data_IF_464297121285
#
_entry.id   IF_464297121285
#
_cell.length_a   1.000
_cell.length_b   1.000
_cell.length_c   1.000
_cell.angle_alpha   90.00
_cell.angle_beta   90.00
_cell.angle_gamma   90.00
#
_symmetry.space_group_name_H-M   'P 1'
#
loop_
_entity.id
_entity.type
_entity.pdbx_description
1 polymer ?
#
# COMPACT_ATOMS: atom_id res chain seq x y z
N UNK A 1 6.63 -20.00 5.57
CA UNK A 1 6.15 -18.41 4.55
C UNK A 1 7.30 -17.29 4.72
N UNK A 2 8.32 -17.49 3.46
CA UNK A 2 9.64 -16.53 3.46
C UNK A 2 9.01 -14.85 3.82
N UNK A 3 8.32 -14.65 4.31
CA UNK A 3 8.68 -12.90 4.82
C UNK A 3 10.09 -12.13 4.32
N UNK A 4 9.74 -11.27 3.13
CA UNK A 4 10.83 -10.19 3.19
C UNK A 4 11.45 -9.27 4.56
N UNK A 5 12.74 -9.93 4.53
CA UNK A 5 13.43 -8.99 6.22
C UNK A 5 12.61 -7.23 6.18
N UNK A 6 12.65 -6.89 5.28
CA UNK A 6 11.98 -5.66 5.44
C UNK A 6 10.69 -5.19 5.55
N UNK A 7 9.67 -6.37 5.49
CA UNK A 7 8.08 -6.46 5.47
C UNK A 7 7.77 -6.90 6.78
N UNK A 8 6.64 -6.11 6.74
CA UNK A 8 5.43 -6.37 7.65
C UNK A 8 3.96 -6.43 7.60
N UNK A 9 3.14 -7.14 7.83
CA UNK A 9 1.72 -7.25 7.52
C UNK A 9 1.00 -7.31 8.75
N UNK A 10 0.15 -6.07 9.17
CA UNK A 10 -0.47 -5.61 10.61
C UNK A 10 -1.23 -4.90 10.54
N UNK A 11 -2.64 -4.87 11.25
CA UNK A 11 -3.97 -4.34 11.26
C UNK A 11 -4.22 -3.81 9.84
N UNK A 12 -4.22 -4.93 9.09
CA UNK A 12 -4.73 -4.50 7.53
C UNK A 12 -3.91 -3.55 6.42
N UNK A 13 -2.85 -3.41 6.98
CA UNK A 13 -1.23 -2.73 6.29
C UNK A 13 -0.63 -3.41 6.14
N UNK A 14 0.03 -3.45 4.97
CA UNK A 14 1.60 -4.06 4.63
C UNK A 14 2.67 -2.39 4.90
N UNK A 15 3.55 -2.73 5.14
CA UNK A 15 4.77 -2.26 5.21
C UNK A 15 6.48 -2.43 4.64
N UNK A 16 6.57 -2.17 3.83
CA UNK A 16 7.82 -2.59 2.81
C UNK A 16 9.09 -1.20 3.28
N UNK A 17 10.00 -2.05 3.89
CA UNK A 17 11.11 -0.58 3.62
C UNK A 17 12.17 -1.15 2.89
N UNK A 18 12.20 0.52 2.19
CA UNK A 18 14.04 0.19 1.42
C UNK A 18 15.09 1.40 1.66
N UNK A 19 16.07 1.53 1.29
CA UNK A 19 17.08 2.64 1.40
C UNK A 19 17.16 3.16 -0.12
N UNK A 20 17.09 4.72 -0.17
CA UNK A 20 17.37 5.87 -1.17
C UNK A 20 18.49 5.43 -2.01
N UNK A 21 19.06 5.05 -2.99
CA UNK A 21 20.16 4.98 -3.93
C UNK A 21 20.34 6.07 -4.83
N UNK A 22 21.82 6.31 -5.31
CA UNK A 22 22.36 6.90 -6.08
C UNK A 22 21.42 6.78 -7.58
N UNK A 23 21.23 5.48 -7.79
CA UNK A 23 20.11 5.63 -9.28
C UNK A 23 18.44 5.81 -8.97
N UNK A 24 18.02 6.18 -7.63
CA UNK A 24 16.70 6.97 -7.66
C UNK A 24 16.82 8.17 -7.72
N UNK A 25 17.81 8.89 -7.57
CA UNK A 25 17.76 10.53 -7.06
C UNK A 25 18.07 11.13 -8.94
N UNK A 26 17.43 12.29 -8.99
CA UNK A 26 18.03 13.31 -9.99
C UNK A 26 18.95 14.37 -9.69
N UNK A 27 19.45 15.37 -10.34
CA UNK A 27 20.56 16.14 -10.59
C UNK A 27 20.05 17.22 -9.56
N UNK A 28 18.81 17.26 -8.57
CA UNK A 28 18.31 18.19 -7.80
C UNK A 28 18.84 17.51 -6.61
N UNK A 29 19.52 15.81 -6.05
CA UNK A 29 19.87 15.54 -4.49
C UNK A 29 18.40 14.85 -4.27
N UNK A 30 17.64 14.81 -4.65
CA UNK A 30 15.62 14.18 -4.13
C UNK A 30 15.52 12.72 -5.34
N UNK A 31 15.09 11.90 -4.35
CA UNK A 31 14.15 11.13 -5.32
C UNK A 31 13.60 11.57 -6.18
N UNK A 32 13.95 11.10 -7.93
CA UNK A 32 13.55 10.85 -8.66
C UNK A 32 11.52 11.14 -8.85
N UNK A 33 10.91 11.63 -9.13
CA UNK A 33 9.37 11.35 -9.77
C UNK A 33 8.84 9.73 -9.38
N UNK A 34 9.62 9.54 -10.60
CA UNK A 34 9.18 8.08 -11.58
C UNK A 34 9.80 7.38 -10.24
N UNK A 35 10.24 7.27 -9.58
CA UNK A 35 11.30 6.32 -8.47
C UNK A 35 10.21 5.82 -7.33
N UNK A 36 9.19 6.78 -7.14
CA UNK A 36 8.15 6.71 -5.99
C UNK A 36 6.94 5.93 -6.54
N UNK A 37 7.18 5.37 -8.17
CA UNK A 37 6.31 4.53 -8.55
C UNK A 37 6.87 3.12 -8.42
N UNK A 38 8.33 2.97 -8.75
CA UNK A 38 8.91 2.00 -8.94
C UNK A 38 9.07 1.34 -7.27
N UNK A 39 8.69 2.09 -5.98
CA UNK A 39 8.66 1.89 -5.14
C UNK A 39 7.37 1.21 -4.70
N UNK A 40 6.57 1.86 -5.04
CA UNK A 40 5.45 1.39 -4.76
C UNK A 40 4.72 0.20 -5.23
N UNK A 41 5.42 -0.40 -6.98
CA UNK A 41 5.34 -1.30 -7.09
C UNK A 41 6.09 -2.67 -6.62
N UNK A 42 7.51 -2.24 -5.99
CA UNK A 42 7.93 -3.30 -5.27
C UNK A 42 7.19 -3.80 -3.82
N UNK A 43 6.55 -2.50 -3.01
CA UNK A 43 5.71 -2.84 -2.11
C UNK A 43 4.26 -3.49 -2.44
N UNK A 44 3.72 -3.31 -3.32
CA UNK A 44 2.58 -4.10 -3.97
C UNK A 44 2.76 -5.73 -3.98
N UNK A 45 3.97 -5.87 -4.74
CA UNK A 45 4.23 -7.22 -5.01
C UNK A 45 5.43 -7.94 -4.06
N UNK A 46 5.86 -7.27 -2.67
CA UNK A 46 5.80 -7.92 -1.24
C UNK A 46 4.81 -8.32 -0.65
N UNK A 47 3.74 -7.07 -0.96
CA UNK A 47 2.53 -7.03 -0.17
C UNK A 47 1.59 -8.83 -0.54
N UNK A 48 1.73 -8.56 -1.47
CA UNK A 48 0.78 -10.30 -2.36
C UNK A 48 1.52 -11.18 -2.07
N UNK A 49 2.83 -11.25 -1.76
CA UNK A 49 3.69 -12.17 -1.61
C UNK A 49 3.60 -12.61 -0.19
N UNK A 50 3.67 -11.55 0.69
CA UNK A 50 3.53 -11.85 2.30
C UNK A 50 2.19 -12.65 2.57
N UNK A 51 1.23 -11.80 1.70
CA UNK A 51 -0.17 -12.59 1.83
C UNK A 51 -0.61 -13.96 1.23
N UNK A 52 0.33 -14.58 1.04
CA UNK A 52 0.54 -15.89 0.47
C UNK A 52 -0.29 -16.23 -1.12
N UNK A 53 -0.36 -14.42 -1.72
CA UNK A 53 -0.79 -14.95 -2.97
C UNK A 53 -0.13 -13.93 -4.58
N UNK A 54 1.18 -14.68 -4.60
CA UNK A 54 2.41 -13.93 -5.16
C UNK A 54 1.31 -13.62 -6.47
N UNK A 55 2.05 -12.93 -7.51
CA UNK A 55 1.74 -12.80 -8.84
C UNK A 55 1.98 -13.84 -9.93
N UNK A 56 3.49 -14.32 -9.69
CA UNK A 56 3.63 -15.63 -10.20
C UNK A 56 2.41 -16.79 -9.75
N UNK A 57 2.03 -16.93 -8.44
CA UNK A 57 1.02 -17.91 -8.66
C UNK A 57 -0.39 -17.36 -9.39
N UNK A 58 -0.84 -16.13 -9.18
CA UNK A 58 -1.94 -15.91 -9.96
C UNK A 58 -1.45 -16.13 -11.50
N UNK A 59 -0.72 -16.18 -11.85
CA UNK A 59 -0.26 -16.50 -13.52
C UNK A 59 -0.27 -18.06 -13.77
N UNK A 60 0.90 -18.37 -12.98
CA UNK A 60 0.39 -20.06 -13.21
C UNK A 60 -0.68 -20.97 -13.07
N UNK A 61 -1.52 -20.38 -12.00
CA UNK A 61 -2.45 -20.97 -12.06
C UNK A 61 -3.69 -20.94 -12.58
N UNK A 62 -4.00 -19.48 -12.57
CA UNK A 62 -5.45 -18.75 -12.80
C UNK A 62 -4.46 -18.14 -14.88
N UNK A 63 -3.62 -18.37 -15.12
CA UNK A 63 -3.63 -17.36 -16.56
C UNK A 63 -4.08 -15.96 -16.13
N UNK A 64 -3.68 -15.44 -15.31
CA UNK A 64 -4.38 -13.96 -14.78
C UNK A 64 -3.48 -13.19 -14.34
N UNK A 65 -3.46 -11.85 -14.64
CA UNK A 65 -2.48 -11.03 -13.81
C UNK A 65 -3.09 -9.85 -13.82
N UNK A 66 -2.44 -8.40 -12.69
CA UNK A 66 -2.67 -7.27 -12.69
C UNK A 66 -2.08 -6.61 -13.65
N UNK A 67 -2.90 -5.16 -13.94
CA UNK A 67 -2.29 -4.43 -14.67
C UNK A 67 -2.67 -3.10 -14.32
N UNK A 68 -1.53 -1.88 -14.34
CA UNK A 68 -1.76 -0.96 -13.68
C UNK A 68 -3.22 -0.40 -14.79
N UNK A 69 -4.29 -0.02 -14.38
CA UNK A 69 -4.97 1.29 -14.93
C UNK A 69 -4.97 2.63 -15.02
N UNK A 70 -4.71 2.98 -13.49
CA UNK A 70 -4.68 4.09 -12.79
C UNK A 70 -3.42 4.28 -12.05
N UNK A 71 -3.19 5.67 -12.09
CA UNK A 71 -2.57 6.34 -10.57
C UNK A 71 -2.07 7.67 -10.31
N UNK A 72 -3.20 8.14 -9.40
CA UNK A 72 -3.12 9.29 -8.83
C UNK A 72 -1.60 9.20 -7.92
N UNK A 73 -1.23 10.74 -8.42
CA UNK A 73 -0.02 10.57 -7.04
C UNK A 73 0.04 12.12 -6.84
N UNK A 74 0.05 12.32 -5.17
CA UNK A 74 0.39 13.41 -3.98
C UNK A 74 1.91 13.66 -4.24
N UNK A 75 2.44 14.17 -4.67
CA UNK A 75 4.06 14.73 -4.20
C UNK A 75 4.10 15.83 -2.82
N UNK A 76 3.89 15.43 -1.81
CA UNK A 76 3.90 16.00 -0.17
C UNK A 76 5.71 16.82 -0.12
N UNK A 77 6.81 15.90 -0.16
CA UNK A 77 7.66 16.30 0.59
C UNK A 77 8.93 15.33 -0.28
N UNK A 78 10.07 16.18 -0.12
CA UNK A 78 11.25 15.51 -1.41
C UNK A 78 12.25 14.13 -0.48
N UNK A 79 12.12 12.92 -0.92
CA UNK A 79 12.73 12.35 0.34
C UNK A 79 14.57 12.42 -0.31
N UNK A 80 15.64 11.96 0.29
CA UNK A 80 17.02 12.41 -0.19
C UNK A 80 17.74 10.90 -0.35
N UNK A 81 18.71 11.24 -0.89
CA UNK A 81 19.83 9.93 -0.66
C UNK A 81 20.16 9.11 0.59
N UNK A 82 20.36 8.05 0.44
CA UNK A 82 20.21 7.26 1.83
C UNK A 82 19.13 7.57 2.75
N UNK A 83 18.69 7.97 2.44
CA UNK A 83 17.16 7.97 3.75
C UNK A 83 16.23 6.41 3.14
N UNK A 84 15.73 6.19 4.34
CA UNK A 84 15.14 4.85 4.35
C UNK A 84 13.45 5.47 4.46
N UNK A 85 13.27 4.81 3.46
CA UNK A 85 11.55 4.97 3.27
C UNK A 85 10.76 3.71 3.90
N UNK A 86 9.21 3.94 4.47
CA UNK A 86 8.32 2.84 4.41
C UNK A 86 7.22 2.86 3.30
N UNK A 87 6.92 2.58 2.81
CA UNK A 87 5.93 1.82 2.21
C UNK A 87 4.98 0.98 2.68
N UNK A 88 3.68 2.54 3.00
CA UNK A 88 2.71 1.32 3.76
C UNK A 88 1.60 1.08 2.47
N UNK A 89 1.08 0.02 2.32
CA UNK A 89 0.11 0.00 1.67
C UNK A 89 -1.11 -1.05 2.15
N UNK A 90 -2.28 -0.68 1.46
CA UNK A 90 -3.70 -0.61 2.23
C UNK A 90 -4.80 -1.12 0.78
N UNK A 91 -5.39 -1.84 1.00
CA UNK A 91 -6.56 -1.97 -0.10
C UNK A 91 -7.66 -0.93 0.61
N UNK A 92 -8.19 -0.01 -0.48
CA UNK A 92 -9.12 0.73 -0.52
C UNK A 92 -10.52 0.23 -0.62
N UNK A 93 -10.52 -0.50 -1.78
CA UNK A 93 -11.74 -1.06 -2.91
C UNK A 93 -11.38 -2.92 -3.15
N UNK A 94 -11.79 -3.76 -2.96
CA UNK A 94 -11.64 -4.94 -3.62
C UNK A 94 -12.78 -5.31 -4.32
N UNK A 95 -12.80 -5.13 -5.65
CA UNK A 95 -14.10 -5.55 -6.48
C UNK A 95 -13.73 -6.60 -7.27
N UNK A 96 -14.96 -7.28 -8.43
CA UNK A 96 -14.54 -8.52 -9.03
C UNK A 96 -13.21 -9.01 -9.75
N UNK A 97 -13.28 -7.82 -10.37
CA UNK A 97 -12.16 -7.76 -11.50
C UNK A 97 -10.94 -6.52 -11.09
N UNK A 98 -10.95 -5.83 -10.32
CA UNK A 98 -9.96 -4.63 -9.85
C UNK A 98 -9.95 -4.20 -8.20
N UNK A 99 -8.78 -3.59 -8.19
CA UNK A 99 -8.23 -3.66 -6.61
C UNK A 99 -7.81 -1.87 -7.30
N UNK A 100 -8.42 -1.40 -5.52
CA UNK A 100 -7.81 0.15 -5.44
C UNK A 100 -7.28 0.10 -4.30
N UNK A 101 -5.89 0.64 -4.26
CA UNK A 101 -4.86 0.29 -3.35
C UNK A 101 -4.05 1.83 -2.67
N UNK A 102 -4.59 2.09 -1.26
CA UNK A 102 -3.79 3.24 -0.92
C UNK A 102 -2.36 3.15 -0.77
N UNK A 103 -1.56 3.87 -1.22
CA UNK A 103 -0.12 3.70 -0.78
C UNK A 103 0.49 4.83 -0.14
N UNK A 104 1.30 4.85 0.74
CA UNK A 104 2.30 6.25 1.54
C UNK A 104 3.46 5.67 1.60
N UNK A 105 4.17 6.71 0.78
CA UNK A 105 5.84 6.52 1.01
C UNK A 105 6.09 7.25 2.55
N UNK A 106 6.65 6.67 3.29
CA UNK A 106 6.60 7.51 4.07
C UNK A 106 8.69 7.49 4.71
N UNK A 107 8.88 8.79 4.52
CA UNK A 107 10.75 9.59 5.30
C UNK A 107 10.58 9.02 7.18
N UNK A 108 11.94 10.00 7.23
CA UNK A 108 11.98 10.15 8.41
C UNK A 108 11.66 11.31 9.18
N UNK A 109 11.00 12.39 8.13
CA UNK A 109 10.34 13.60 8.54
C UNK A 109 8.41 13.49 8.08
N UNK A 110 8.39 12.33 7.76
CA UNK A 110 6.98 12.26 7.66
C UNK A 110 6.64 11.94 6.07
N UNK A 111 5.36 12.19 5.64
CA UNK A 111 5.04 11.50 4.48
C UNK A 111 5.30 12.16 3.14
N UNK A 112 6.27 11.53 1.91
CA UNK A 112 7.07 12.10 1.23
C UNK A 112 5.97 12.15 -0.09
N UNK A 113 5.21 10.87 -0.04
CA UNK A 113 4.22 10.81 -1.25
C UNK A 113 2.94 9.56 -1.00
N UNK A 114 1.98 10.03 -1.35
CA UNK A 114 0.74 9.35 -1.35
C UNK A 114 0.23 8.89 -2.76
N UNK A 115 -0.17 8.02 -2.84
CA UNK A 115 -0.25 7.07 -4.70
C UNK A 115 -2.11 6.49 -4.02
N UNK A 116 -2.83 6.40 -4.85
CA UNK A 116 -3.96 5.90 -4.97
C UNK A 116 -3.86 5.27 -6.77
N UNK A 117 -3.60 3.69 -6.56
CA UNK A 117 -3.37 2.74 -7.37
C UNK A 117 -4.69 1.98 -7.97
N UNK A 118 -5.19 2.01 -8.90
CA UNK A 118 -6.02 1.12 -9.57
C UNK A 118 -5.57 0.23 -10.47
N UNK A 119 -5.90 -1.07 -10.01
CA UNK A 119 -5.57 -2.39 -10.59
C UNK A 119 -6.37 -2.60 -11.21
N UNK A 120 -6.45 -3.68 -12.51
CA UNK A 120 -6.95 -4.52 -13.19
C UNK A 120 -6.67 -5.87 -13.32
N UNK A 121 -7.41 -6.87 -12.84
CA UNK A 121 -6.76 -8.37 -13.11
C UNK A 121 -7.35 -8.55 -14.59
N UNK A 122 -6.74 -9.22 -15.30
CA UNK A 122 -6.93 -9.42 -17.23
C UNK A 122 -6.00 -10.83 -17.62
N UNK A 123 -6.75 -11.04 -18.11
CA UNK A 123 -5.66 -12.35 -19.18
C UNK A 123 -4.50 -11.47 -19.63
N UNK A 124 -3.11 -12.31 -20.21
CA UNK A 124 -2.35 -11.56 -20.35
C UNK A 124 -2.54 -12.28 -21.78
N UNK A 125 -2.32 -10.54 -22.63
CA UNK A 125 -2.64 -10.26 -24.11
C UNK A 125 -4.67 -10.01 -24.17
N UNK A 126 -5.11 -9.90 -23.10
CA UNK A 126 -6.72 -9.57 -23.33
C UNK A 126 -6.66 -8.29 -23.01
N UNK A 127 -7.74 -7.59 -23.62
CA UNK A 127 -8.33 -6.45 -23.10
C UNK A 127 -9.31 -6.56 -22.10
N UNK A 128 -9.78 -7.01 -22.02
CA UNK A 128 -10.93 -7.62 -21.30
C UNK A 128 -10.83 -7.82 -19.59
N UNK A 129 -11.41 -7.34 -18.73
CA UNK A 129 -11.33 -7.45 -17.03
C UNK A 129 -11.53 -8.93 -17.34
N UNK A 130 -10.63 -9.55 -16.12
CA UNK A 130 -10.88 -11.32 -15.77
C UNK A 130 -11.38 -10.91 -14.24
N UNK A 131 -12.28 -11.97 -14.35
CA UNK A 131 -12.78 -12.02 -12.10
C UNK A 131 -11.37 -12.53 -11.85
N UNK A 132 -10.85 -11.82 -10.25
CA UNK A 132 -9.77 -12.11 -9.39
C UNK A 132 -10.85 -13.53 -9.09
N UNK A 133 -9.81 -14.72 -8.57
CA UNK A 133 -9.82 -15.64 -8.12
C UNK A 133 -10.39 -15.57 -6.80
N UNK A 134 -11.06 -16.20 -6.12
CA UNK A 134 -12.18 -16.67 -4.85
C UNK A 134 -11.00 -16.37 -3.66
N UNK A 135 -10.27 -16.63 -3.76
CA UNK A 135 -9.32 -17.04 -2.49
C UNK A 135 -8.31 -15.55 -2.42
N UNK A 136 -8.28 -14.89 -4.31
CA UNK A 136 -7.62 -13.80 -3.80
C UNK A 136 -8.36 -12.53 -3.05
N UNK A 137 -9.78 -12.79 -3.79
CA UNK A 137 -10.47 -11.56 -3.33
C UNK A 137 -10.70 -11.66 -1.39
N UNK A 138 -10.85 -12.68 -1.10
CA UNK A 138 -10.73 -12.82 0.56
C UNK A 138 -9.99 -12.79 0.61
N UNK A 139 -8.53 -13.09 0.59
CA UNK A 139 -7.46 -12.64 0.89
C UNK A 139 -7.55 -11.03 1.37
N UNK A 140 -7.76 -10.26 0.00
CA UNK A 140 -7.90 -9.07 -0.14
C UNK A 140 -8.72 -8.59 0.63
N UNK A 141 -10.00 -8.40 0.92
CA UNK A 141 -10.96 -8.18 1.78
C UNK A 141 -10.57 -8.71 3.37
N UNK A 142 -10.30 -9.62 3.36
CA UNK A 142 -9.47 -9.80 5.10
C UNK A 142 -8.77 -8.76 5.49
N UNK A 143 -7.67 -8.04 4.91
CA UNK A 143 -6.71 -7.27 4.96
C UNK A 143 -7.41 -5.63 5.05
N UNK A 144 -8.38 -5.54 3.81
CA UNK A 144 -8.67 -4.13 4.02
C UNK A 144 -9.73 -4.03 5.28
N UNK A 145 -10.50 -4.99 5.60
CA UNK A 145 -11.55 -5.52 7.27
C UNK A 145 -11.05 -5.39 8.03
N UNK A 146 -9.77 -5.66 8.19
CA UNK A 146 -8.77 -5.76 9.39
C UNK A 146 -8.59 -4.33 9.71
N UNK A 147 -7.75 -3.22 8.63
CA UNK A 147 -7.77 -1.89 8.67
C UNK A 147 -9.24 -1.27 9.59
N UNK A 148 -10.28 -1.31 8.43
CA UNK A 148 -11.37 -0.55 8.57
C UNK A 148 -11.82 -1.01 10.20
N UNK A 149 -11.56 -1.89 10.89
CA UNK A 149 -11.84 -2.37 12.27
C UNK A 149 -10.88 -1.42 13.03
N UNK A 150 -9.32 -1.41 12.63
CA UNK A 150 -8.65 -0.76 13.58
C UNK A 150 -9.05 0.82 13.54
N UNK A 151 -9.17 1.46 12.25
CA UNK A 151 -8.99 2.93 12.11
C UNK A 151 -10.45 3.47 12.77
N UNK A 152 -11.90 2.18 13.07
CA UNK A 152 -12.82 2.21 14.06
C UNK A 152 -12.44 2.91 15.45
N UNK A 153 -11.68 1.97 15.98
CA UNK A 153 -11.35 1.70 17.63
C UNK A 153 -10.59 2.89 17.44
N UNK A 154 -9.43 3.32 17.14
CA UNK A 154 -8.26 4.60 17.26
C UNK A 154 -9.70 5.62 17.24
N UNK A 155 -10.69 5.96 16.59
CA UNK A 155 -11.82 6.95 16.67
C UNK A 155 -12.34 7.15 17.60
N UNK A 156 -12.78 6.08 18.25
CA UNK A 156 -13.64 6.06 19.41
C UNK A 156 -12.50 6.25 21.00
N UNK A 157 -11.05 5.85 20.88
CA UNK A 157 -10.82 5.78 21.77
C UNK A 157 -10.24 7.68 21.87
N UNK A 158 -10.24 8.23 20.43
CA UNK A 158 -9.78 9.55 20.89
C UNK A 158 -11.13 10.74 20.95
N UNK A 159 -12.47 9.89 21.22
CA UNK A 159 -13.55 10.82 21.54
C UNK A 159 -13.98 10.83 22.63
N UNK A 160 -12.74 9.88 23.79
CA UNK A 160 -13.70 9.64 25.08
C UNK A 160 -12.76 10.64 25.82
N UNK A 161 -11.46 10.89 25.13
CA UNK A 161 -10.47 11.69 25.86
C UNK A 161 -10.73 13.60 26.26
N UNK A 162 -12.15 13.83 25.15
CA UNK A 162 -12.59 15.25 25.38
C UNK A 162 -13.22 15.64 26.65
N UNK A 163 -13.74 14.73 27.41
CA UNK A 163 -15.29 15.48 28.29
C UNK A 163 -14.77 15.05 29.82
N UNK A 164 -13.12 15.48 30.39
CA UNK A 164 -12.72 15.70 31.37
C UNK A 164 -11.88 17.16 31.85
N UNK A 165 -13.14 18.12 31.36
CA UNK A 165 -13.15 19.58 31.46
C UNK A 165 -13.50 19.71 32.87
N UNK A 166 -12.81 19.89 34.13
CA UNK A 166 -13.66 20.15 35.25
C UNK A 166 -13.74 21.36 35.51
N UNK A 167 -14.48 21.94 35.66
CA UNK A 167 -14.68 23.81 36.16
C UNK A 167 -14.40 23.55 37.60
N UNK A 168 -13.85 24.10 38.31
CA UNK A 168 -13.41 24.91 39.39
C UNK A 168 -13.37 26.27 40.05
N UNK A 169 -14.57 26.52 40.15
CA UNK A 169 -14.65 27.85 41.02
C UNK A 169 -14.92 27.34 42.20
N UNK A 170 -14.69 28.72 43.47
CA UNK A 170 -14.82 29.88 43.19
C UNK A 170 -13.56 30.67 43.58
#
# INVERSE_FOLDING_TARGET
MNRHPASTLAEGRHRYTLRVYYEDTDAGGVVYHASYLRYAERARTEALRDLGIPHAALTAQYGLMFVVRRIKVDYLRPARLDESLTIVTEPLVVGGASLVLRQEVQGSAGACAVLEVQLACVQPGGDKPARLPPSYRATLAKMRDARVGCDAIVRHDAGVRRDTGIGAAP
#
